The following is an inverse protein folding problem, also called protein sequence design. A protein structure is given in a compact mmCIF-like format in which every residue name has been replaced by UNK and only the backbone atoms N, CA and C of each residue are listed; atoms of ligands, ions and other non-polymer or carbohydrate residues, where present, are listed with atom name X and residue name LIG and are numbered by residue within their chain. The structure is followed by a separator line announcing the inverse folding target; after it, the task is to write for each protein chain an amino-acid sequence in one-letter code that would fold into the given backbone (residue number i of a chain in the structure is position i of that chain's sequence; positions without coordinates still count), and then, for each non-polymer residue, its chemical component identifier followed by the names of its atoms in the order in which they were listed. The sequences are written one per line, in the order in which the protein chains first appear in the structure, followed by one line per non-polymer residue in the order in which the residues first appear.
data_IF_846786150631
#
_entry.id   IF_846786150631
#
_cell.length_a   1.000
_cell.length_b   1.000
_cell.length_c   1.000
_cell.angle_alpha   90.00
_cell.angle_beta   90.00
_cell.angle_gamma   90.00
#
_symmetry.space_group_name_H-M   'P 1'
#
loop_
_entity.id
_entity.type
_entity.pdbx_description
1 polymer ?
#
# COMPACT_ATOMS: atom_id res chain seq x y z
N UNK A 1 37.63 -6.56 -5.68
CA UNK A 1 36.24 -7.07 -6.12
C UNK A 1 35.95 -7.90 -5.26
N UNK A 2 34.75 -8.12 -4.73
CA UNK A 2 34.07 -8.87 -3.03
C UNK A 2 33.08 -9.72 -3.64
N UNK A 3 33.49 -11.00 -3.66
CA UNK A 3 32.48 -12.09 -3.91
C UNK A 3 31.06 -11.93 -3.00
N UNK A 4 30.35 -11.14 -3.52
CA UNK A 4 28.76 -10.55 -3.41
C UNK A 4 27.96 -11.84 -2.38
N UNK A 5 28.25 -11.70 -1.46
CA UNK A 5 27.33 -12.45 -0.12
C UNK A 5 26.21 -12.54 -0.10
N UNK A 6 25.25 -13.45 -0.59
CA UNK A 6 24.02 -13.42 -0.86
C UNK A 6 23.44 -12.90 0.27
N UNK A 7 22.53 -11.47 0.27
CA UNK A 7 21.79 -10.97 1.74
C UNK A 7 21.03 -12.63 2.50
N UNK A 8 20.63 -12.46 3.45
CA UNK A 8 20.11 -13.77 4.39
C UNK A 8 18.16 -13.28 3.35
N UNK A 9 18.21 -14.65 3.79
CA UNK A 9 16.20 -14.28 3.22
C UNK A 9 15.61 -13.58 4.25
N UNK A 10 15.06 -12.67 4.40
CA UNK A 10 14.46 -11.79 5.27
C UNK A 10 13.20 -12.37 5.72
N UNK A 11 12.51 -12.93 6.75
CA UNK A 11 11.36 -13.33 7.91
C UNK A 11 10.68 -13.34 7.17
N UNK A 12 9.68 -14.03 6.91
CA UNK A 12 8.02 -13.64 6.36
C UNK A 12 7.21 -12.35 6.92
N UNK A 13 6.39 -11.94 6.67
CA UNK A 13 5.93 -10.81 6.99
C UNK A 13 6.42 -9.58 6.41
N UNK A 14 6.56 -8.32 7.53
CA UNK A 14 6.93 -7.14 6.97
C UNK A 14 8.46 -6.99 6.39
N UNK A 15 9.57 -7.49 6.70
CA UNK A 15 10.73 -7.48 6.42
C UNK A 15 10.43 -8.06 4.71
N UNK A 16 10.31 -9.41 4.73
CA UNK A 16 10.00 -9.88 3.09
C UNK A 16 9.63 -8.92 2.30
N UNK A 17 8.24 -7.75 2.78
CA UNK A 17 7.27 -7.35 2.10
C UNK A 17 8.23 -5.70 1.79
N UNK A 18 9.51 -5.37 2.99
CA UNK A 18 10.15 -4.17 2.37
C UNK A 18 11.22 -4.46 1.57
N UNK A 19 12.25 -5.68 1.95
CA UNK A 19 12.77 -6.29 0.90
C UNK A 19 12.30 -6.00 -0.49
N UNK A 20 11.07 -6.61 -0.96
CA UNK A 20 10.69 -6.44 -2.42
C UNK A 20 10.49 -5.47 -2.93
N UNK A 21 9.95 -4.38 -1.97
CA UNK A 21 9.17 -2.90 -2.33
C UNK A 21 11.14 -2.25 -2.42
N UNK A 22 12.17 -2.64 -1.72
CA UNK A 22 13.10 -1.93 -1.65
C UNK A 22 13.81 -2.43 -2.95
N UNK A 23 14.16 -3.83 -2.86
CA UNK A 23 14.82 -4.29 -4.47
C UNK A 23 14.58 -4.22 -5.56
N UNK A 24 13.72 -3.74 -5.93
CA UNK A 24 12.96 -2.92 -7.26
C UNK A 24 13.95 -1.62 -7.76
N UNK A 25 15.02 -1.93 -8.53
CA UNK A 25 15.72 -0.78 -9.38
C UNK A 25 15.15 0.37 -9.59
N UNK A 26 13.89 0.52 -10.52
CA UNK A 26 12.86 1.46 -11.15
C UNK A 26 12.00 1.75 -10.14
N UNK A 27 11.72 1.18 -9.01
CA UNK A 27 10.53 1.41 -7.76
C UNK A 27 9.00 1.09 -8.33
N UNK A 28 9.24 0.76 -9.60
CA UNK A 28 7.62 0.39 -9.83
C UNK A 28 6.94 -0.46 -9.16
N UNK A 29 7.72 -0.95 -7.96
CA UNK A 29 6.55 -2.01 -6.85
C UNK A 29 6.18 -1.54 -5.76
N UNK A 30 7.03 0.04 -6.13
CA UNK A 30 6.42 1.05 -4.67
C UNK A 30 5.38 1.47 -4.83
N UNK A 31 4.63 0.53 -4.09
CA UNK A 31 2.51 0.53 -3.87
C UNK A 31 2.27 0.81 -2.66
N UNK A 32 1.40 1.96 -2.87
CA UNK A 32 0.50 1.97 -1.26
C UNK A 32 -0.63 2.29 -1.71
N UNK A 33 -1.41 1.78 -0.59
CA UNK A 33 -2.70 2.08 -0.11
C UNK A 33 -2.87 3.82 0.13
N UNK A 34 -3.93 4.43 -0.65
CA UNK A 34 -4.42 5.79 -0.48
C UNK A 34 -5.07 5.72 0.94
N UNK A 35 -6.04 5.00 0.97
CA UNK A 35 -7.10 5.00 1.97
C UNK A 35 -7.97 5.75 1.72
N UNK A 36 -8.80 6.04 0.47
CA UNK A 36 -9.44 6.88 -0.12
C UNK A 36 -11.27 7.30 0.96
N UNK A 37 -11.16 6.12 1.43
CA UNK A 37 -12.39 6.35 2.10
C UNK A 37 -12.31 6.84 3.23
N UNK A 38 -10.86 6.31 3.69
CA UNK A 38 -10.89 6.87 5.88
C UNK A 38 -10.25 8.41 5.23
N UNK A 39 -9.60 8.56 4.01
CA UNK A 39 -8.81 10.06 4.75
C UNK A 39 -10.15 11.04 4.06
N UNK A 40 -11.05 10.47 2.93
CA UNK A 40 -12.61 11.66 2.99
C UNK A 40 -13.26 11.62 4.25
N UNK A 41 -13.19 10.21 4.94
CA UNK A 41 -13.91 10.39 6.31
C UNK A 41 -13.47 11.24 6.95
N UNK A 42 -11.91 11.41 7.12
CA UNK A 42 -11.05 11.77 8.05
C UNK A 42 -11.55 13.74 7.75
N UNK A 43 -11.21 13.91 6.41
CA UNK A 43 -11.30 15.44 6.05
C UNK A 43 -12.93 16.08 6.52
N UNK A 44 -14.35 15.30 6.28
CA UNK A 44 -15.35 15.65 6.70
C UNK A 44 -15.00 15.95 8.16
N UNK A 45 -14.61 14.78 9.22
CA UNK A 45 -15.06 14.87 10.24
C UNK A 45 -14.11 16.19 10.49
N UNK A 46 -12.93 17.13 10.19
CA UNK A 46 -12.24 18.12 10.43
C UNK A 46 -13.12 19.26 10.57
N UNK A 47 -14.07 19.08 9.09
CA UNK A 47 -14.62 19.98 8.33
C UNK A 47 -15.82 20.01 9.58
N UNK A 48 -16.55 19.29 10.06
CA UNK A 48 -17.29 19.06 10.74
C UNK A 48 -17.01 19.61 12.28
N UNK A 49 -15.50 19.49 13.09
CA UNK A 49 -15.30 20.27 14.27
C UNK A 49 -15.18 21.50 13.78
N UNK A 50 -14.72 21.93 12.90
CA UNK A 50 -14.16 23.73 12.22
C UNK A 50 -15.43 24.06 12.47
N UNK A 51 -16.79 23.93 11.66
CA UNK A 51 -17.79 24.72 11.47
C UNK A 51 -18.67 24.54 12.90
N UNK A 52 -18.58 23.54 13.89
CA UNK A 52 -18.60 23.64 15.46
C UNK A 52 -18.28 24.60 15.94
N UNK A 53 -16.66 25.28 15.84
CA UNK A 53 -15.93 26.23 16.01
C UNK A 53 -16.29 27.02 15.72
N UNK A 54 -16.74 27.27 14.46
CA UNK A 54 -17.31 28.42 13.68
C UNK A 54 -18.32 29.16 14.10
N UNK A 55 -19.42 28.35 14.11
CA UNK A 55 -20.79 28.57 14.84
C UNK A 55 -20.68 29.14 16.34
N UNK A 56 -19.56 28.48 17.06
CA UNK A 56 -19.06 29.11 18.60
C UNK A 56 -18.23 30.23 18.88
N UNK A 57 -17.71 30.83 17.54
CA UNK A 57 -17.09 31.95 17.52
C UNK A 57 -18.32 32.96 17.10
N UNK A 58 -19.14 33.00 16.18
CA UNK A 58 -20.42 33.35 15.48
C UNK A 58 -20.83 33.72 16.69
N UNK A 59 -21.41 32.85 17.74
CA UNK A 59 -22.39 33.12 18.95
C UNK A 59 -21.59 34.05 19.78
N UNK A 60 -20.47 34.28 19.53
CA UNK A 60 -19.57 35.58 20.93
C UNK A 60 -20.02 36.54 20.26
N UNK A 61 -19.66 36.70 18.57
CA UNK A 61 -19.59 37.95 17.90
C UNK A 61 -21.53 38.75 18.28
N UNK A 62 -21.82 37.69 18.14
CA UNK A 62 -23.68 37.85 18.56
C UNK A 62 -23.76 39.03 19.48
N UNK A 63 -23.14 37.95 20.99
CA UNK A 63 -23.19 38.58 21.52
C UNK A 63 -22.50 40.06 22.19
N UNK A 64 -21.15 39.92 21.36
CA UNK A 64 -20.60 41.45 21.66
C UNK A 64 -21.10 42.42 21.10
N UNK A 65 -21.96 42.19 20.07
CA UNK A 65 -22.64 43.57 19.02
C UNK A 65 -23.96 43.95 19.72
N UNK A 66 -24.21 43.11 21.03
CA UNK A 66 -25.24 43.93 21.98
C UNK A 66 -24.41 44.36 23.06
N UNK A 67 -23.22 44.04 23.13
CA UNK A 67 -22.31 44.71 24.13
C UNK A 67 -22.14 46.32 24.02
N UNK A 68 -22.19 47.41 25.20
CA UNK A 68 -22.29 48.58 25.22
C UNK A 68 -20.69 49.01 25.81
N UNK A 69 -20.01 48.18 26.18
CA UNK A 69 -18.73 48.18 26.85
C UNK A 69 -17.44 48.76 26.04
N UNK A 70 -16.70 49.70 26.12
CA UNK A 70 -15.73 50.07 25.54
C UNK A 70 -14.37 49.34 25.12
N UNK A 71 -14.21 48.08 25.99
CA UNK A 71 -13.58 47.03 26.06
C UNK A 71 -13.43 46.19 25.24
N UNK A 72 -15.15 45.92 25.12
CA UNK A 72 -15.34 44.43 24.03
C UNK A 72 -15.17 45.04 22.70
N UNK A 73 -15.16 46.64 22.74
CA UNK A 73 -15.21 46.69 21.62
C UNK A 73 -13.39 47.29 21.00
N UNK A 74 -12.92 47.68 21.72
CA UNK A 74 -11.26 47.60 21.34
C UNK A 74 -10.56 46.61 21.56
N UNK A 75 -11.34 44.85 22.14
CA UNK A 75 -10.82 43.47 22.07
C UNK A 75 -10.96 43.77 20.21
N UNK A 76 -12.24 44.07 19.74
CA UNK A 76 -12.43 43.70 18.33
C UNK A 76 -11.68 44.03 17.11
N UNK A 77 -11.35 45.20 17.54
CA UNK A 77 -10.07 46.17 16.53
C UNK A 77 -8.48 46.10 16.63
N UNK A 78 -8.07 45.74 18.21
CA UNK A 78 -6.73 46.00 18.30
C UNK A 78 -6.41 44.46 18.99
N UNK A 79 -5.80 43.79 18.48
CA UNK A 79 -5.14 42.54 18.81
C UNK A 79 -4.56 42.39 20.08
N UNK A 80 -3.37 43.80 20.71
CA UNK A 80 -2.98 43.48 21.66
C UNK A 80 -3.48 44.01 23.01
N UNK A 81 -4.90 44.63 22.69
CA UNK A 81 -6.10 45.13 23.09
C UNK A 81 -6.59 43.54 23.89
N UNK A 82 -7.13 42.45 23.13
CA UNK A 82 -7.19 41.21 23.37
C UNK A 82 -6.65 40.23 24.16
N UNK A 83 -5.37 40.13 23.81
CA UNK A 83 -4.32 39.91 24.65
C UNK A 83 -4.10 40.10 25.85
N UNK A 84 -4.27 41.62 25.97
CA UNK A 84 -3.78 41.67 27.58
C UNK A 84 -5.07 41.80 28.05
N UNK A 85 -6.08 41.49 27.91
CA UNK A 85 -7.80 41.29 28.12
C UNK A 85 -7.62 40.18 28.53
N UNK A 86 -7.55 38.95 27.83
CA UNK A 86 -7.42 37.80 27.74
C UNK A 86 -6.61 37.37 28.69
N UNK A 87 -5.15 38.27 28.94
CA UNK A 87 -4.59 37.23 29.78
C UNK A 87 -4.34 38.12 30.99
N UNK A 88 -4.78 38.69 31.31
CA UNK A 88 -4.67 40.02 32.63
C UNK A 88 -5.39 39.09 34.07
N UNK A 89 -4.26 38.90 34.68
CA UNK A 89 -4.94 37.94 35.80
C UNK A 89 -4.60 39.27 37.28
N UNK A 90 -5.48 38.80 38.46
CA UNK A 90 -5.69 39.84 39.65
C UNK A 90 -4.47 39.55 40.29
N UNK A 91 -4.45 40.03 41.86
CA UNK A 91 -3.89 39.67 42.86
C UNK A 91 -3.58 37.98 43.37
N UNK A 92 -4.87 37.60 43.84
CA UNK A 92 -4.81 36.39 43.66
C UNK A 92 -4.64 35.35 42.65
N UNK A 93 -4.26 35.70 41.13
CA UNK A 93 -4.14 35.01 40.17
C UNK A 93 -4.85 34.39 39.79
N UNK A 94 -5.97 34.60 39.75
CA UNK A 94 -7.52 34.44 39.27
C UNK A 94 -7.28 35.18 37.63
N UNK A 95 -8.16 34.83 36.56
CA UNK A 95 -8.50 35.21 35.35
C UNK A 95 -9.71 36.29 35.45
N UNK A 96 -8.85 37.97 35.30
CA UNK A 96 -9.83 39.27 35.48
C UNK A 96 -10.95 39.38 34.34
N UNK A 97 -10.58 38.32 32.88
CA UNK A 97 -11.94 38.74 32.19
C UNK A 97 -11.99 37.24 31.51
N UNK A 98 -12.21 36.57 32.54
CA UNK A 98 -12.62 34.79 31.93
C UNK A 98 -13.35 35.00 30.73
N UNK A 99 -14.04 35.62 30.07
CA UNK A 99 -15.01 35.56 29.31
C UNK A 99 -13.81 35.68 27.87
N UNK A 100 -12.85 36.95 27.80
CA UNK A 100 -12.31 36.87 26.91
C UNK A 100 -10.64 35.94 26.98
N UNK A 101 -10.20 35.63 28.14
CA UNK A 101 -9.55 34.38 28.16
C UNK A 101 -10.16 32.96 27.37
N UNK A 102 -11.51 33.07 27.37
CA UNK A 102 -12.20 31.57 26.51
C UNK A 102 -12.31 32.10 25.17
N UNK A 103 -12.70 33.42 25.27
CA UNK A 103 -12.71 33.52 23.58
C UNK A 103 -11.34 33.72 22.94
N UNK A 104 -10.27 33.67 23.95
CA UNK A 104 -8.71 33.63 22.99
C UNK A 104 -8.37 32.08 23.20
N UNK A 105 -9.02 31.33 23.45
CA UNK A 105 -9.03 29.80 23.97
C UNK A 105 -9.50 29.08 22.00
N UNK A 106 -10.69 29.74 21.89
CA UNK A 106 -11.27 29.21 21.29
C UNK A 106 -10.83 29.90 19.69
N UNK A 107 -10.34 30.87 19.85
CA UNK A 107 -9.98 31.34 18.42
C UNK A 107 -8.41 30.58 18.44
N UNK A 108 -7.59 30.37 19.02
CA UNK A 108 -6.11 29.64 18.89
C UNK A 108 -6.40 27.96 18.96
N UNK A 109 -7.71 27.61 19.13
CA UNK A 109 -8.03 26.19 18.42
C UNK A 109 -8.42 26.39 17.16
N UNK A 110 -9.59 27.35 16.84
CA UNK A 110 -9.90 27.57 15.77
C UNK A 110 -8.43 27.32 14.61
N UNK A 111 -7.47 28.11 14.85
CA UNK A 111 -6.03 28.45 14.32
C UNK A 111 -5.68 26.99 14.01
N UNK A 112 -4.92 26.49 15.06
CA UNK A 112 -5.19 24.97 15.26
C UNK A 112 -5.40 23.87 14.27
N UNK A 113 -6.63 24.15 13.94
CA UNK A 113 -7.81 23.10 13.36
C UNK A 113 -7.48 23.50 12.70
N UNK A 114 -7.72 24.67 11.58
CA UNK A 114 -7.63 25.36 10.59
C UNK A 114 -6.38 25.02 9.78
N UNK A 115 -5.37 24.64 10.26
CA UNK A 115 -3.51 24.18 9.94
C UNK A 115 -3.83 22.63 9.55
N UNK A 116 -4.23 21.94 10.50
CA UNK A 116 -4.56 20.79 10.29
C UNK A 116 -5.42 20.30 9.26
N UNK A 117 -6.76 20.84 9.19
CA UNK A 117 -7.30 20.57 8.00
C UNK A 117 -6.75 20.76 6.42
N UNK A 118 -6.39 22.25 6.38
CA UNK A 118 -5.55 22.73 5.16
C UNK A 118 -4.30 21.58 4.68
N UNK A 119 -3.39 21.19 5.87
CA UNK A 119 -2.72 20.38 5.44
C UNK A 119 -3.08 18.78 5.27
N UNK A 120 -4.06 18.68 5.71
CA UNK A 120 -4.73 17.23 5.41
C UNK A 120 -5.56 17.15 4.19
N UNK A 121 -6.05 18.39 3.41
CA UNK A 121 -6.54 18.67 2.78
C UNK A 121 -5.43 18.35 1.62
N UNK A 122 -4.15 19.41 1.25
CA UNK A 122 -3.50 19.29 0.82
C UNK A 122 -2.56 17.88 0.20
N UNK A 123 -2.28 17.35 0.98
CA UNK A 123 -1.75 16.00 1.60
C UNK A 123 -2.74 15.15 0.45
N UNK A 124 -3.88 14.75 0.54
CA UNK A 124 -5.20 14.51 0.04
C UNK A 124 -5.12 14.99 -1.41
N UNK A 125 -5.28 16.03 -1.45
CA UNK A 125 -5.13 16.47 -2.88
C UNK A 125 -4.06 15.75 -3.83
N UNK A 126 -2.90 16.16 -3.24
CA UNK A 126 -1.56 15.28 -3.79
C UNK A 126 -1.74 13.28 -4.52
N UNK A 127 -2.34 13.54 -3.17
CA UNK A 127 -2.55 11.72 -3.61
C UNK A 127 -3.79 11.37 -4.89
N UNK A 128 -4.31 11.85 -4.97
CA UNK A 128 -5.65 12.20 -5.77
C UNK A 128 -5.32 12.48 -6.93
N UNK A 129 -4.41 13.84 -7.00
CA UNK A 129 -4.06 13.94 -8.76
C UNK A 129 -2.48 12.89 -8.68
N UNK A 130 -1.96 12.26 -8.21
CA UNK A 130 -1.00 11.25 -8.38
C UNK A 130 -1.53 10.10 -9.22
N UNK A 131 -0.41 9.58 -10.15
CA UNK A 131 -0.37 8.59 -11.22
C UNK A 131 -0.80 7.15 -10.55
N UNK A 132 -1.94 6.55 -11.17
CA UNK A 132 -2.42 5.03 -10.65
C UNK A 132 -1.13 4.23 -11.25
N UNK A 133 -0.44 3.47 -10.36
CA UNK A 133 0.00 2.40 -10.91
C UNK A 133 -0.56 1.82 -12.07
N UNK A 134 1.10 1.13 -13.20
CA UNK A 134 0.20 0.11 -13.80
C UNK A 134 -0.23 -1.71 -13.65
N UNK A 135 -1.59 -1.19 -14.36
CA UNK A 135 -2.17 -2.34 -14.18
C UNK A 135 -1.48 -3.89 -14.01
N UNK A 136 -0.11 -3.71 -15.20
CA UNK A 136 0.37 -5.35 -14.90
C UNK A 136 1.36 -5.27 -13.81
N UNK A 137 1.84 -4.05 -13.56
CA UNK A 137 2.46 -3.90 -12.03
C UNK A 137 1.13 -4.61 -10.97
N UNK A 138 0.53 -3.75 -10.62
CA UNK A 138 -0.38 -4.28 -9.52
C UNK A 138 -0.71 -5.60 -9.64
N UNK A 139 -1.22 -6.66 -10.98
CA UNK A 139 -1.56 -7.89 -10.91
C UNK A 139 -0.02 -8.57 -10.63
N UNK A 140 0.78 -8.32 -11.04
CA UNK A 140 2.03 -8.97 -10.48
C UNK A 140 2.80 -9.05 -9.34
N UNK A 141 2.50 -7.85 -8.25
CA UNK A 141 2.40 -7.37 -7.16
C UNK A 141 1.42 -8.09 -6.17
N UNK A 142 0.19 -8.39 -6.58
CA UNK A 142 -1.30 -8.76 -6.17
C UNK A 142 -0.32 -10.82 -6.07
N UNK A 143 -0.12 -11.04 -6.95
CA UNK A 143 0.19 -12.89 -6.65
C UNK A 143 1.06 -12.98 -6.05
N UNK A 144 2.32 -11.99 -6.27
CA UNK A 144 3.49 -12.24 -5.52
C UNK A 144 3.02 -12.53 -4.25
N UNK A 145 2.37 -11.11 -3.40
CA UNK A 145 1.73 -11.22 -2.17
C UNK A 145 0.78 -12.14 -1.78
N UNK A 146 0.06 -12.55 -2.32
CA UNK A 146 -0.74 -13.68 -2.09
C UNK A 146 -0.59 -14.91 -2.12
N UNK A 147 0.29 -15.30 -3.13
CA UNK A 147 0.67 -16.62 -3.02
C UNK A 147 -0.10 -17.14 -4.29
N UNK A 148 -0.86 -16.35 -4.47
CA UNK A 148 -2.22 -17.09 -5.83
C UNK A 148 -1.63 -16.15 -7.34
N UNK A 149 -1.55 -17.67 -8.46
CA UNK A 149 -1.00 -17.49 -9.38
C UNK A 149 -2.21 -18.10 -10.29
N UNK A 150 -2.94 -17.42 -11.56
CA UNK A 150 -3.69 -17.83 -12.34
C UNK A 150 -5.05 -18.39 -11.43
N UNK A 151 -5.73 -18.33 -9.67
CA UNK A 151 -6.18 -18.50 -9.30
C UNK A 151 -6.26 -19.77 -8.16
N UNK A 152 -4.64 -20.18 -8.54
CA UNK A 152 -4.49 -21.24 -7.62
C UNK A 152 -3.19 -20.63 -6.96
N UNK A 153 -3.50 -21.17 -5.49
CA UNK A 153 -2.52 -20.99 -4.44
C UNK A 153 -0.77 -22.21 -4.52
N UNK A 154 0.02 -21.29 -4.30
CA UNK A 154 1.15 -21.87 -4.56
C UNK A 154 2.08 -21.57 -2.83
N UNK A 155 1.63 -20.31 -2.19
CA UNK A 155 2.42 -19.82 -0.95
C UNK A 155 1.20 -19.27 -0.08
N UNK A 156 1.44 -19.34 1.36
CA UNK A 156 0.97 -18.26 1.82
C UNK A 156 0.60 -16.69 1.82
N UNK A 157 -0.29 -15.95 1.55
CA UNK A 157 0.27 -14.42 1.69
C UNK A 157 0.91 -13.96 2.65
N UNK A 158 1.95 -12.89 2.02
CA UNK A 158 3.04 -12.39 2.73
C UNK A 158 2.49 -11.55 4.29
N UNK A 159 1.51 -10.89 4.33
CA UNK A 159 0.58 -10.14 5.02
C UNK A 159 -0.61 -10.83 5.90
N UNK A 160 -0.99 -10.83 6.75
CA UNK A 160 -2.30 -11.43 7.16
C UNK A 160 -3.25 -10.54 7.74
N UNK A 161 -4.30 -11.03 8.34
CA UNK A 161 -5.80 -9.82 8.80
C UNK A 161 -5.80 -9.04 7.99
N UNK A 162 -6.04 -7.79 8.29
CA UNK A 162 -6.92 -6.54 7.42
C UNK A 162 -5.58 -6.33 6.39
N UNK A 163 -4.37 -6.19 6.43
CA UNK A 163 -3.47 -6.29 5.43
C UNK A 163 -3.29 -7.41 4.22
N UNK A 164 -3.88 -8.59 4.47
CA UNK A 164 -4.39 -9.52 3.83
C UNK A 164 -4.66 -9.24 1.92
N UNK A 165 -6.17 -7.82 1.54
CA UNK A 165 -6.50 -7.57 1.58
C UNK A 165 -6.34 -6.42 0.83
N UNK A 166 -4.99 -5.95 1.19
CA UNK A 166 -4.15 -4.40 0.64
C UNK A 166 -4.45 -4.01 -1.08
N UNK A 167 -4.47 -5.24 -1.98
CA UNK A 167 -4.41 -5.43 -3.16
C UNK A 167 -5.69 -5.66 -3.73
N UNK A 168 -6.84 -5.50 -3.23
CA UNK A 168 -8.33 -5.93 -3.75
C UNK A 168 -8.87 -4.79 -4.53
N UNK A 169 -8.88 -3.73 -3.92
CA UNK A 169 -9.30 -2.33 -4.64
C UNK A 169 -8.17 -1.68 -5.31
N UNK A 170 -8.06 -1.89 -6.81
CA UNK A 170 -6.77 -1.34 -7.46
C UNK A 170 -6.85 0.25 -7.90
N UNK A 171 -7.96 0.93 -7.59
CA UNK A 171 -8.77 2.08 -7.22
C UNK A 171 -8.09 3.01 -6.35
N UNK A 172 -7.73 2.18 -4.98
CA UNK A 172 -7.60 2.82 -3.78
C UNK A 172 -5.77 2.85 -3.25
N UNK A 173 -5.08 2.30 -4.69
CA UNK A 173 -3.63 2.46 -4.74
C UNK A 173 -2.62 3.63 -5.45
N UNK A 174 -1.51 3.95 -4.73
CA UNK A 174 -1.08 4.83 -5.59
C UNK A 174 0.50 4.27 -5.43
N UNK A 175 1.42 4.46 -6.72
CA UNK A 175 3.09 4.53 -7.29
C UNK A 175 3.56 5.78 -6.55
N UNK A 176 4.55 5.25 -5.32
CA UNK A 176 5.42 6.38 -5.30
C UNK A 176 6.26 7.19 -6.52
N UNK A 177 6.75 6.24 -7.73
CA UNK A 177 7.35 6.31 -8.37
C UNK A 177 6.10 5.53 -9.48
N UNK A 178 5.91 6.58 -10.10
CA UNK A 178 5.97 6.25 -12.36
C UNK A 178 6.85 6.36 -12.73
N UNK A 179 7.73 5.18 -13.53
CA UNK A 179 7.91 5.36 -14.89
C UNK A 179 7.73 6.48 -15.81
N UNK A 180 8.53 7.47 -16.37
CA UNK A 180 8.07 8.08 -17.32
C UNK A 180 7.85 7.61 -18.53
N UNK A 181 8.47 6.21 -18.84
CA UNK A 181 8.18 5.41 -20.05
C UNK A 181 7.00 4.42 -19.74
N UNK A 182 6.06 4.43 -19.03
CA UNK A 182 4.76 3.91 -19.56
C UNK A 182 4.04 5.05 -20.20
N UNK A 183 4.73 5.20 -21.94
CA UNK A 183 3.36 5.67 -22.59
C UNK A 183 2.72 4.68 -23.18
N UNK A 184 0.75 5.17 -23.27
CA UNK A 184 -0.06 4.38 -23.35
C UNK A 184 0.72 3.54 -24.75
N UNK A 185 1.25 4.07 -25.66
CA UNK A 185 1.84 3.48 -26.75
C UNK A 185 2.84 2.34 -26.24
N UNK A 186 4.00 2.22 -25.39
CA UNK A 186 4.51 1.44 -24.78
C UNK A 186 3.76 0.20 -23.77
N UNK A 187 2.88 0.25 -23.14
CA UNK A 187 1.67 -0.40 -22.60
C UNK A 187 0.96 -1.24 -23.88
N UNK A 188 0.87 -0.64 -25.17
CA UNK A 188 -0.14 -1.00 -26.21
C UNK A 188 0.81 -1.79 -26.63
N UNK A 189 2.12 -1.68 -26.73
CA UNK A 189 2.98 -2.58 -27.64
C UNK A 189 3.54 -4.06 -26.56
N UNK A 190 3.60 -3.24 -25.47
CA UNK A 190 3.93 -4.64 -24.26
C UNK A 190 2.63 -5.48 -24.04
N UNK A 191 1.55 -5.18 -24.20
CA UNK A 191 0.16 -5.97 -24.13
C UNK A 191 -0.14 -6.59 -25.92
N UNK A 192 -0.06 -6.22 -26.82
CA UNK A 192 -0.40 -6.74 -28.22
C UNK A 192 1.08 -7.51 -28.54
N UNK A 193 2.11 -6.86 -28.75
CA UNK A 193 3.51 -7.68 -28.94
C UNK A 193 4.71 -8.29 -28.27
N UNK A 194 4.32 -8.26 -26.79
CA UNK A 194 5.38 -8.75 -26.11
C UNK A 194 5.51 -10.03 -26.38
N UNK A 195 5.09 -11.55 -27.02
CA UNK A 195 5.11 -12.66 -27.63
C UNK A 195 6.61 -12.04 -28.72
N UNK A 196 6.83 -11.10 -29.32
CA UNK A 196 8.25 -10.89 -30.23
C UNK A 196 9.46 -10.58 -29.82
N UNK A 197 9.56 -9.80 -28.22
CA UNK A 197 10.64 -10.08 -27.39
C UNK A 197 11.01 -10.72 -26.55
N UNK A 198 10.51 -12.07 -26.69
CA UNK A 198 11.50 -13.10 -26.22
C UNK A 198 12.98 -12.64 -26.01
N UNK A 199 13.73 -12.22 -25.25
CA UNK A 199 14.93 -12.28 -24.87
C UNK A 199 15.69 -13.61 -24.95
N UNK A 200 16.20 -13.97 -25.69
CA UNK A 200 17.04 -15.22 -25.83
C UNK A 200 18.12 -15.66 -24.56
N UNK A 201 17.39 -15.84 -23.44
CA UNK A 201 18.66 -16.17 -22.20
C UNK A 201 19.88 -17.55 -22.92
N UNK A 202 20.81 -17.33 -23.03
CA UNK A 202 22.55 -17.85 -23.77
C UNK A 202 21.72 -19.30 -22.66
N UNK A 203 21.97 -20.18 -23.41
CA UNK A 203 21.75 -21.44 -22.93
C UNK A 203 23.23 -22.02 -22.41
N UNK A 204 22.92 -22.91 -21.16
CA UNK A 204 24.80 -22.98 -20.90
C UNK A 204 25.92 -24.17 -21.78
N UNK A 205 26.64 -23.85 -22.11
CA UNK A 205 27.66 -24.86 -23.06
C UNK A 205 28.03 -26.00 -22.27
N UNK A 206 27.22 -27.00 -22.73
CA UNK A 206 27.83 -28.38 -22.30
C UNK A 206 29.16 -28.75 -23.42
N UNK A 207 29.95 -28.86 -22.83
CA UNK A 207 31.14 -29.76 -23.17
C UNK A 207 31.07 -31.09 -23.41
N UNK A 208 30.64 -31.89 -24.64
CA UNK A 208 31.77 -33.03 -24.45
C UNK A 208 31.75 -33.27 -26.36
N UNK A 209 32.66 -33.34 -27.47
CA UNK A 209 33.14 -34.03 -28.46
C UNK A 209 33.83 -35.12 -28.45
N UNK A 210 33.56 -35.92 -28.20
CA UNK A 210 34.05 -37.35 -28.65
C UNK A 210 33.46 -38.40 -30.02
N UNK A 211 33.99 -37.89 -31.11
CA UNK A 211 33.84 -39.01 -32.36
C UNK A 211 34.55 -40.23 -32.55
N UNK A 212 34.22 -41.23 -33.24
CA UNK A 212 33.48 -42.36 -32.68
C UNK A 212 35.29 -43.85 -33.67
N UNK A 213 35.18 -44.80 -33.05
CA UNK A 213 35.54 -46.29 -33.82
C UNK A 213 35.09 -46.68 -34.17
N UNK A 214 35.76 -47.62 -35.03
CA UNK A 214 34.94 -48.49 -36.35
C UNK A 214 34.85 -49.67 -35.77
N UNK A 215 33.65 -50.97 -36.24
CA UNK A 215 33.20 -52.15 -36.36
C UNK A 215 34.12 -52.92 -36.22
N UNK A 216 34.09 -54.31 -36.64
CA UNK A 216 32.80 -55.21 -37.05
C UNK A 216 32.22 -56.14 -36.31
N UNK A 217 31.31 -57.15 -36.86
CA UNK A 217 30.10 -58.07 -36.20
C UNK A 217 30.74 -59.29 -36.59
N UNK A 218 29.81 -60.12 -36.14
CA UNK A 218 28.75 -61.39 -36.96
C UNK A 218 27.72 -61.61 -36.21
N UNK A 219 26.77 -61.90 -36.80
CA UNK A 219 26.23 -63.14 -37.11
C UNK A 219 24.51 -63.97 -36.17
N UNK A 220 23.52 -63.81 -36.84
CA UNK A 220 22.44 -64.42 -36.38
C UNK A 220 22.66 -65.37 -35.67
N UNK A 221 22.16 -66.28 -35.04
CA UNK A 221 21.04 -67.59 -35.16
C UNK A 221 19.97 -67.85 -33.98
N UNK A 222 18.59 -67.64 -33.93
CA UNK A 222 17.60 -68.63 -33.64
C UNK A 222 17.20 -68.85 -31.74
N UNK A 223 15.93 -67.95 -31.83
CA UNK A 223 14.88 -68.86 -31.95
C UNK A 223 14.80 -69.45 -30.17
N UNK A 224 13.89 -69.53 -29.80
CA UNK A 224 12.59 -70.34 -28.83
C UNK A 224 11.97 -69.65 -27.54
N UNK A 225 10.62 -69.47 -28.26
CA UNK A 225 9.36 -69.74 -27.48
C UNK A 225 8.83 -71.10 -27.17
N UNK A 226 8.20 -71.51 -25.89
CA UNK A 226 7.14 -71.02 -25.45
C UNK A 226 6.80 -71.01 -23.59
N UNK A 227 5.21 -71.32 -23.59
CA UNK A 227 5.06 -70.86 -22.18
C UNK A 227 4.30 -71.79 -21.51
N UNK A 228 3.63 -71.53 -20.35
CA UNK A 228 3.38 -71.87 -19.19
C UNK A 228 2.70 -73.11 -18.20
N UNK A 229 2.60 -72.85 -16.54
CA UNK A 229 1.29 -72.43 -16.38
C UNK A 229 0.95 -72.08 -14.83
N UNK A 230 0.17 -71.89 -14.22
CA UNK A 230 -1.14 -71.50 -13.43
C UNK A 230 -0.34 -71.49 -11.71
N UNK A 231 -1.60 -70.66 -11.30
CA UNK A 231 -2.45 -70.87 -9.83
C UNK A 231 -1.54 -70.03 -9.26
N UNK A 232 -2.02 -69.23 -7.63
CA UNK A 232 -3.13 -69.13 -7.12
C UNK A 232 -3.35 -67.99 -6.05
N UNK A 233 -4.51 -67.08 -6.31
CA UNK A 233 -4.41 -66.54 -5.31
C UNK A 233 -5.70 -66.69 -4.58
N UNK A 234 -6.10 -66.60 -2.83
CA UNK A 234 -6.99 -66.78 -2.33
C UNK A 234 -7.59 -65.43 -1.37
N UNK A 235 -8.29 -65.23 -0.67
CA UNK A 235 -9.39 -63.87 -1.21
C UNK A 235 -9.36 -63.07 0.18
N UNK A 236 -9.95 -61.76 0.02
CA UNK A 236 -10.52 -60.70 0.87
C UNK A 236 -11.51 -61.36 1.66
N UNK A 237 -11.31 -60.79 3.15
CA UNK A 237 -12.78 -60.70 3.69
C UNK A 237 -13.44 -59.52 3.99
N UNK A 238 -14.89 -59.58 3.41
CA UNK A 238 -15.76 -58.37 4.06
C UNK A 238 -16.06 -57.42 5.02
N UNK A 239 -16.21 -56.33 4.91
CA UNK A 239 -16.85 -55.38 5.71
C UNK A 239 -18.06 -55.69 6.24
N UNK A 240 -18.40 -55.26 7.63
CA UNK A 240 -19.59 -55.60 8.69
C UNK A 240 -20.15 -54.26 8.97
N UNK A 241 -21.24 -53.95 8.25
CA UNK A 241 -21.77 -52.29 8.76
C UNK A 241 -22.37 -52.09 10.49
N UNK A 242 -22.32 -51.29 10.57
CA UNK A 242 -22.86 -50.52 11.75
C UNK A 242 -23.58 -49.14 11.52
#
# INVERSE_FOLDING_TARGET
MNPGYPLPKPLNGFPRVAQKLASDPDKTTTIFRRFDRLSARNLILLEAELAELEERLERWDERDKLSVEEEVRECHTEWSAFERLAGGRDADGELVNPEQAAKMELVLRIRAKLKEYHEALAVHQTLLNSKPPAATTIKGMKEWFTGIHDGKHYAAPQLFGANEKRFDDPYDLVALRVPADQDRLSEFILNYFGGFFAVRLPLPLTSHIIIPILTPPPSRQQQQTPTPPTSANPPSPSASQS
#
